data_IF_340722080020
#
_entry.id   IF_340722080020
#
_cell.length_a   1.000
_cell.length_b   1.000
_cell.length_c   1.000
_cell.angle_alpha   90.00
_cell.angle_beta   90.00
_cell.angle_gamma   90.00
#
_symmetry.space_group_name_H-M   'P 1'
#
loop_
_entity.id
_entity.type
_entity.pdbx_description
1 polymer ?
#
# COMPACT_ATOMS: atom_id res chain seq x y z
N UNK A 1 -11.01 -3.15 -7.90
CA UNK A 1 -11.02 -3.96 -6.30
C UNK A 1 -11.85 -3.43 -5.63
N UNK A 2 -12.33 -4.62 -4.92
CA UNK A 2 -13.38 -4.17 -3.86
C UNK A 2 -12.53 -3.09 -2.56
N UNK A 3 -13.72 -2.43 -2.25
CA UNK A 3 -13.47 -1.83 -0.94
C UNK A 3 -13.92 -2.31 0.30
N UNK A 4 -13.84 -2.11 1.28
CA UNK A 4 -14.29 -2.65 2.57
C UNK A 4 -14.72 -1.96 3.49
N UNK A 5 -15.54 -1.87 4.65
CA UNK A 5 -15.95 -1.27 5.19
C UNK A 5 -15.30 -1.16 5.96
N UNK A 6 -14.32 0.07 6.94
CA UNK A 6 -13.37 -0.26 7.97
C UNK A 6 -14.48 0.41 9.28
N UNK A 7 -15.29 1.67 9.41
CA UNK A 7 -16.25 2.19 9.90
C UNK A 7 -17.60 1.47 9.93
N UNK A 8 -18.60 0.71 10.13
CA UNK A 8 -19.92 0.68 10.11
C UNK A 8 -20.70 1.91 10.19
N UNK A 9 -21.48 1.94 8.99
CA UNK A 9 -22.26 3.12 8.76
C UNK A 9 -23.45 3.09 9.40
N UNK A 10 -24.27 3.98 10.41
CA UNK A 10 -25.50 3.58 11.36
C UNK A 10 -26.20 5.25 10.94
N UNK A 11 -27.12 5.17 10.03
CA UNK A 11 -27.62 6.15 9.73
C UNK A 11 -28.99 7.05 10.34
N UNK A 12 -28.74 6.64 12.15
CA UNK A 12 -30.02 6.38 13.08
C UNK A 12 -28.73 7.31 13.90
N UNK A 13 -27.58 7.34 13.38
CA UNK A 13 -26.47 8.56 14.34
C UNK A 13 -26.13 9.04 13.71
N UNK A 14 -26.69 9.44 12.13
CA UNK A 14 -26.46 10.37 12.00
C UNK A 14 -27.07 12.04 12.46
N UNK A 15 -26.12 13.10 12.38
CA UNK A 15 -27.06 14.45 12.63
C UNK A 15 -27.72 15.01 11.91
N UNK A 16 -28.44 16.12 12.71
CA UNK A 16 -29.90 16.47 11.81
C UNK A 16 -29.47 18.15 12.14
N UNK A 17 -28.62 18.48 12.20
CA UNK A 17 -28.41 19.62 12.62
C UNK A 17 -27.85 20.39 10.85
N UNK A 18 -28.98 21.63 10.57
CA UNK A 18 -29.23 21.95 8.81
C UNK A 18 -27.24 22.95 9.30
N UNK A 19 -26.90 23.02 7.92
CA UNK A 19 -25.42 23.66 7.86
C UNK A 19 -24.29 22.92 8.44
N UNK A 20 -24.72 21.70 8.89
CA UNK A 20 -23.79 21.12 9.65
C UNK A 20 -23.20 19.50 9.02
N UNK A 21 -23.36 19.34 7.89
CA UNK A 21 -23.41 17.76 6.81
C UNK A 21 -21.93 17.73 6.99
N UNK A 22 -21.13 17.65 7.14
CA UNK A 22 -19.96 17.25 7.79
C UNK A 22 -19.81 16.44 9.11
N UNK A 23 -20.39 17.60 10.10
CA UNK A 23 -20.37 16.85 11.50
C UNK A 23 -21.39 15.78 11.44
N UNK A 24 -22.40 15.96 10.45
CA UNK A 24 -23.55 14.95 10.28
C UNK A 24 -23.38 13.47 9.82
N UNK A 25 -22.51 13.85 8.96
CA UNK A 25 -21.87 12.77 8.17
C UNK A 25 -20.99 11.62 9.30
N UNK A 26 -19.90 12.35 9.85
CA UNK A 26 -19.13 11.99 10.69
C UNK A 26 -19.82 10.76 11.68
N UNK A 27 -20.60 11.49 12.46
CA UNK A 27 -21.70 10.55 13.49
C UNK A 27 -22.00 9.87 13.05
N UNK A 28 -22.78 9.40 12.45
CA UNK A 28 -23.05 8.43 11.17
C UNK A 28 -22.26 7.02 11.08
N UNK A 29 -20.86 7.31 10.94
CA UNK A 29 -19.73 6.29 11.19
C UNK A 29 -19.04 6.41 12.59
N UNK A 30 -19.40 7.16 13.48
CA UNK A 30 -19.11 6.91 15.03
C UNK A 30 -18.07 7.77 15.35
N UNK A 31 -17.43 8.26 14.49
CA UNK A 31 -16.76 9.85 14.55
C UNK A 31 -16.87 10.96 15.40
N UNK A 32 -16.77 11.11 16.75
CA UNK A 32 -16.40 12.11 17.31
C UNK A 32 -16.26 13.50 17.45
N UNK A 33 -15.05 13.27 16.89
CA UNK A 33 -14.21 14.56 17.15
C UNK A 33 -13.69 14.61 15.35
N UNK A 34 -13.98 16.01 15.31
CA UNK A 34 -13.86 16.44 13.56
C UNK A 34 -12.36 17.07 13.63
N UNK A 35 -11.59 16.67 12.18
CA UNK A 35 -10.79 17.00 12.10
C UNK A 35 -10.27 18.73 11.18
N UNK A 36 -11.68 18.86 10.42
CA UNK A 36 -11.70 19.74 9.41
C UNK A 36 -13.30 21.10 9.68
N UNK A 37 -13.30 22.13 9.34
CA UNK A 37 -14.24 23.11 9.25
C UNK A 37 -15.42 22.79 8.64
N UNK A 38 -15.18 22.06 7.08
CA UNK A 38 -16.30 21.82 6.49
C UNK A 38 -15.68 21.05 5.65
N UNK A 39 -16.83 20.41 4.54
CA UNK A 39 -17.16 19.62 3.95
C UNK A 39 -16.09 19.73 2.50
N UNK A 40 -15.72 21.02 2.17
CA UNK A 40 -14.52 21.55 1.33
C UNK A 40 -13.18 21.09 1.21
N UNK A 41 -12.75 21.57 2.79
CA UNK A 41 -11.96 21.38 3.27
C UNK A 41 -11.37 20.06 3.83
N UNK A 42 -12.23 19.05 3.81
CA UNK A 42 -12.02 17.63 3.99
C UNK A 42 -11.82 16.79 2.72
N UNK A 43 -13.40 17.59 2.08
CA UNK A 43 -12.74 16.94 0.47
C UNK A 43 -11.27 17.23 -0.27
N UNK A 44 -10.64 18.60 -0.17
CA UNK A 44 -9.52 19.23 -1.01
C UNK A 44 -8.41 18.15 0.11
N UNK A 45 -8.19 17.89 1.30
CA UNK A 45 -7.48 16.90 2.14
C UNK A 45 -7.33 15.96 1.23
N UNK A 46 -8.56 15.15 0.75
CA UNK A 46 -8.44 13.85 -0.12
C UNK A 46 -7.91 13.77 -1.25
N UNK A 47 -8.21 15.06 -1.78
CA UNK A 47 -7.73 15.24 -3.07
C UNK A 47 -6.50 15.26 -3.24
N UNK A 48 -6.13 15.92 -2.22
CA UNK A 48 -4.30 16.48 -2.28
C UNK A 48 -3.74 14.71 -1.69
N UNK A 49 -4.52 13.83 -0.96
CA UNK A 49 -3.81 12.78 -0.69
C UNK A 49 -4.15 11.98 -1.36
N UNK A 50 -4.88 12.04 -2.75
CA UNK A 50 -5.49 10.83 -3.38
C UNK A 50 -6.36 9.83 -2.84
N UNK A 51 -7.24 10.08 -2.09
CA UNK A 51 -8.05 9.40 -1.14
C UNK A 51 -9.75 9.68 -1.62
N UNK A 52 -9.81 10.93 -2.25
CA UNK A 52 -10.72 11.20 -3.07
C UNK A 52 -10.76 10.67 -4.83
N UNK A 53 -12.17 9.84 -5.12
CA UNK A 53 -12.23 9.52 -6.03
C UNK A 53 -13.22 9.25 -7.21
N UNK A 54 -13.20 9.12 -8.43
CA UNK A 54 -14.11 9.81 -9.36
C UNK A 54 -15.38 8.98 -8.89
N UNK A 55 -16.79 9.62 -9.36
CA UNK A 55 -18.51 9.06 -9.13
C UNK A 55 -18.00 7.74 -9.48
N UNK A 56 -18.20 7.58 -10.67
CA UNK A 56 -17.85 6.49 -11.69
C UNK A 56 -17.28 4.96 -11.10
N UNK A 57 -16.52 4.92 -9.81
CA UNK A 57 -15.48 4.36 -9.13
C UNK A 57 -16.46 3.86 -7.87
N UNK A 58 -17.83 4.39 -8.07
CA UNK A 58 -18.36 4.66 -6.44
C UNK A 58 -18.39 2.90 -6.02
N UNK A 59 -18.31 2.32 -4.47
CA UNK A 59 -18.22 1.40 -4.20
C UNK A 59 -19.74 0.66 -4.01
N UNK A 60 -20.12 -0.70 -4.89
CA UNK A 60 -21.57 -1.13 -4.62
C UNK A 60 -21.62 -1.71 -3.00
N UNK A 61 -20.54 -1.80 -1.96
CA UNK A 61 -20.59 -2.80 -1.19
C UNK A 61 -20.33 -2.04 0.61
N UNK A 62 -20.10 -1.03 0.14
CA UNK A 62 -19.83 0.03 1.00
C UNK A 62 -20.72 1.14 1.59
N UNK A 63 -20.68 1.56 2.60
CA UNK A 63 -21.25 3.41 2.54
C UNK A 63 -19.86 4.03 2.94
N UNK A 64 -19.82 5.12 1.67
CA UNK A 64 -18.96 6.37 1.28
C UNK A 64 -19.36 8.06 1.63
N UNK A 65 -18.85 9.15 2.24
CA UNK A 65 -19.31 9.97 1.71
C UNK A 65 -18.58 10.38 0.52
N UNK A 66 -19.89 11.70 0.29
CA UNK A 66 -19.86 12.07 -1.22
C UNK A 66 -19.84 13.15 -1.02
N UNK A 67 -18.91 13.94 -1.67
CA UNK A 67 -18.73 15.58 -2.16
C UNK A 67 -19.62 15.64 -2.99
N UNK A 68 -20.13 17.02 -2.75
CA UNK A 68 -21.17 17.62 -4.02
C UNK A 68 -20.84 19.25 -3.75
N UNK A 69 -20.93 19.77 -5.25
CA UNK A 69 -20.58 20.69 -5.68
C UNK A 69 -22.07 21.92 -5.57
N UNK A 70 -22.33 22.74 -4.40
CA UNK A 70 -22.95 23.46 -4.09
C UNK A 70 -22.71 25.37 -4.39
N UNK A 71 -23.76 25.58 -4.06
CA UNK A 71 -23.70 27.38 -4.09
C UNK A 71 -23.17 27.83 -2.74
N UNK A 72 -22.73 27.07 -1.77
CA UNK A 72 -22.12 26.86 -0.36
C UNK A 72 -20.86 27.27 -0.42
N UNK A 73 -20.22 28.23 -0.03
CA UNK A 73 -18.55 28.21 -0.03
C UNK A 73 -18.09 26.88 0.49
N UNK A 74 -18.87 26.06 1.89
CA UNK A 74 -18.42 25.20 2.52
C UNK A 74 -18.64 23.45 1.93
N UNK A 75 -19.70 23.86 0.50
CA UNK A 75 -20.22 22.58 -0.35
C UNK A 75 -20.49 21.38 0.71
N UNK A 76 -21.22 20.36 0.10
CA UNK A 76 -21.91 19.55 1.04
C UNK A 76 -21.41 17.94 0.61
N UNK A 77 -21.58 17.53 1.93
CA UNK A 77 -21.71 15.81 1.70
C UNK A 77 -22.43 15.12 2.46
N UNK A 78 -22.33 13.87 1.78
CA UNK A 78 -23.65 13.00 1.95
C UNK A 78 -23.16 12.07 1.71
N UNK A 79 -23.90 10.45 2.32
CA UNK A 79 -23.44 8.95 2.28
C UNK A 79 -24.30 8.51 1.23
N UNK A 80 -23.40 7.46 0.52
CA UNK A 80 -23.86 7.12 -0.48
C UNK A 80 -23.61 5.08 -0.05
N UNK A 81 -24.60 4.53 0.38
CA UNK A 81 -24.50 3.15 0.52
C UNK A 81 -24.75 2.30 -0.69
N UNK A 82 -24.07 1.46 -0.80
CA UNK A 82 -24.03 0.29 -1.27
C UNK A 82 -23.93 1.08 -3.10
N UNK A 83 -23.93 1.91 -3.53
CA UNK A 83 -24.08 2.68 -4.33
C UNK A 83 -25.43 3.14 -4.64
N UNK A 84 -26.56 2.91 -3.94
CA UNK A 84 -27.62 3.14 -4.83
C UNK A 84 -28.42 3.72 -3.18
N UNK A 85 -28.63 3.68 -2.09
CA UNK A 85 -29.51 4.88 -1.26
C UNK A 85 -28.20 5.52 -0.68
N UNK A 86 -28.81 7.22 -0.98
CA UNK A 86 -28.14 8.55 -0.03
C UNK A 86 -28.84 8.51 0.69
N UNK A 87 -27.98 9.77 2.05
CA UNK A 87 -28.13 9.80 2.93
C UNK A 87 -28.04 11.13 3.06
N UNK A 88 -29.05 12.02 3.80
CA UNK A 88 -28.51 13.81 4.21
C UNK A 88 -29.16 13.74 5.27
N UNK A 89 -28.32 14.30 6.77
CA UNK A 89 -28.93 14.98 7.43
C UNK A 89 -29.94 14.05 8.13
N UNK A 90 -29.71 12.49 7.61
CA UNK A 90 -30.82 11.70 9.00
C UNK A 90 -31.79 10.81 8.47
N UNK A 91 -31.82 11.25 6.73
CA UNK A 91 -33.16 11.44 6.05
C UNK A 91 -32.64 10.55 4.53
N UNK A 92 -33.37 9.79 3.97
CA UNK A 92 -33.45 9.11 2.98
C UNK A 92 -33.10 10.43 1.72
N UNK A 93 -32.44 10.52 0.71
CA UNK A 93 -32.60 11.62 -0.12
C UNK A 93 -32.50 11.17 -1.67
N UNK A 94 -32.93 12.05 -2.52
CA UNK A 94 -33.08 11.88 -4.25
C UNK A 94 -31.38 11.41 -4.19
N UNK A 95 -30.67 10.89 -5.16
CA UNK A 95 -29.39 10.91 -5.49
C UNK A 95 -28.60 12.28 -6.19
N UNK A 96 -28.09 12.72 -6.05
CA UNK A 96 -27.52 14.09 -6.77
C UNK A 96 -27.24 13.98 -8.05
N UNK A 97 -27.58 15.39 -8.61
CA UNK A 97 -26.80 15.05 -10.34
C UNK A 97 -25.65 14.86 -10.74
N UNK A 98 -25.34 13.88 -11.61
CA UNK A 98 -23.93 13.33 -11.46
C UNK A 98 -22.90 14.91 -11.98
N UNK A 99 -23.20 15.55 -12.24
CA UNK A 99 -22.63 16.82 -12.59
C UNK A 99 -22.48 17.77 -11.43
N UNK A 100 -23.13 17.16 -10.57
CA UNK A 100 -22.52 18.25 -9.37
C UNK A 100 -21.69 17.91 -8.67
N UNK A 101 -21.19 16.32 -8.71
CA UNK A 101 -20.74 15.10 -7.59
C UNK A 101 -19.09 15.71 -8.08
N UNK A 102 -18.43 16.01 -6.84
CA UNK A 102 -16.89 16.12 -7.15
C UNK A 102 -16.50 14.74 -7.04
N UNK A 103 -16.73 13.41 -6.31
CA UNK A 103 -16.13 12.31 -6.15
C UNK A 103 -16.54 11.98 -4.54
N UNK A 104 -15.91 10.43 -4.63
CA UNK A 104 -16.52 10.36 -2.88
C UNK A 104 -15.12 9.71 -2.21
N UNK A 105 -15.29 9.83 -0.91
CA UNK A 105 -13.68 9.66 -0.17
C UNK A 105 -14.14 8.56 0.51
N UNK A 106 -12.14 8.20 0.16
CA UNK A 106 -12.19 6.86 1.83
C UNK A 106 -11.82 7.46 3.18
N UNK A 107 -12.05 8.45 3.46
CA UNK A 107 -12.41 9.26 4.75
C UNK A 107 -13.54 9.90 5.13
N UNK A 108 -13.80 10.26 6.03
CA UNK A 108 -14.87 11.49 6.56
C UNK A 108 -14.18 11.82 7.50
N UNK A 109 -14.12 13.19 7.33
CA UNK A 109 -13.46 14.36 8.82
C UNK A 109 -11.97 14.05 8.91
N UNK A 110 -11.45 13.52 8.10
CA UNK A 110 -9.95 13.24 8.23
C UNK A 110 -10.16 11.31 9.32
N UNK A 111 -11.17 10.55 9.06
CA UNK A 111 -10.86 9.70 9.46
C UNK A 111 -11.59 8.20 8.69
N UNK A 112 -10.81 7.26 8.06
CA UNK A 112 -10.91 6.56 7.50
C UNK A 112 -12.23 5.66 7.82
N UNK A 113 -12.92 5.29 6.77
CA UNK A 113 -14.25 4.89 6.85
C UNK A 113 -14.19 3.36 5.58
N UNK A 114 -13.46 3.37 4.90
CA UNK A 114 -13.77 2.52 3.82
C UNK A 114 -12.28 2.30 3.63
N UNK A 115 -11.23 1.52 3.72
CA UNK A 115 -10.28 0.87 2.69
C UNK A 115 -10.16 0.12 1.13
N UNK A 116 -9.47 0.24 0.42
CA UNK A 116 -8.67 -0.66 -0.28
C UNK A 116 -9.12 -2.17 -0.04
N UNK A 117 -9.63 -2.80 -0.52
CA UNK A 117 -9.20 -4.40 -0.06
C UNK A 117 -8.07 -4.52 -0.94
N UNK A 118 -6.24 -4.82 -0.30
CA UNK A 118 -5.78 -4.98 -1.49
C UNK A 118 -6.25 -6.53 -1.21
N UNK A 119 -6.97 -7.22 -2.63
CA UNK A 119 -6.76 -8.67 -2.72
C UNK A 119 -5.41 -9.25 -1.41
N UNK A 120 -6.83 -10.33 -0.52
CA UNK A 120 -5.65 -10.65 0.53
C UNK A 120 -4.79 -11.78 -0.34
N UNK A 121 -3.66 -11.37 -0.55
CA UNK A 121 -2.98 -12.27 -1.83
C UNK A 121 -2.90 -14.05 -0.74
N UNK A 122 -3.72 -14.58 -2.13
CA UNK A 122 -4.39 -15.84 -2.01
C UNK A 122 -2.80 -16.43 -1.18
N UNK A 123 -1.70 -15.79 -1.23
CA UNK A 123 -0.68 -16.35 -1.26
C UNK A 123 -0.08 -16.21 0.26
N UNK A 124 -1.30 -15.06 1.17
CA UNK A 124 -0.44 -15.28 2.35
C UNK A 124 -1.43 -16.25 3.53
N UNK A 125 -1.98 -17.22 2.75
CA UNK A 125 -2.32 -18.29 3.96
C UNK A 125 -1.35 -19.45 3.52
N UNK A 126 -0.31 -19.02 2.27
CA UNK A 126 1.30 -19.89 2.42
C UNK A 126 2.60 -19.04 3.21
N UNK A 127 3.20 -19.94 4.25
CA UNK A 127 4.51 -19.46 4.23
C UNK A 127 5.67 -19.11 2.61
N UNK A 128 6.74 -18.75 3.25
CA UNK A 128 7.77 -18.66 2.23
C UNK A 128 7.89 -19.66 1.48
N UNK A 129 8.02 -20.91 2.59
CA UNK A 129 9.00 -22.19 2.59
C UNK A 129 8.03 -23.15 1.29
N UNK A 130 6.20 -22.91 1.67
CA UNK A 130 5.18 -23.50 0.83
C UNK A 130 5.23 -22.51 -0.41
N UNK A 131 5.54 -21.92 -0.72
CA UNK A 131 5.46 -21.05 -1.97
C UNK A 131 6.85 -21.58 -2.75
N UNK A 132 8.03 -21.51 -1.86
CA UNK A 132 9.03 -21.85 -2.99
C UNK A 132 8.69 -23.14 -3.06
N UNK A 133 8.06 -24.19 -2.38
CA UNK A 133 7.49 -25.43 -2.91
C UNK A 133 6.78 -25.50 -3.91
N UNK A 134 6.01 -24.24 -4.47
CA UNK A 134 5.39 -24.36 -5.32
C UNK A 134 5.47 -23.84 -6.98
N UNK A 135 6.13 -22.72 -6.36
CA UNK A 135 7.43 -22.22 -7.15
C UNK A 135 8.42 -23.22 -8.26
N UNK A 136 9.22 -24.35 -7.16
CA UNK A 136 9.73 -25.62 -7.93
C UNK A 136 8.34 -26.63 -8.89
N UNK A 137 7.32 -26.74 -8.40
CA UNK A 137 6.26 -27.56 -9.21
C UNK A 137 5.56 -26.32 -10.14
N UNK A 138 6.56 -25.36 -10.57
CA UNK A 138 6.07 -24.70 -11.79
C UNK A 138 5.25 -23.58 -12.06
N UNK A 139 4.02 -23.58 -10.59
CA UNK A 139 2.96 -22.19 -10.51
C UNK A 139 2.93 -21.52 -10.62
N UNK A 140 4.32 -20.46 -10.41
CA UNK A 140 4.37 -19.02 -10.64
C UNK A 140 5.60 -18.83 -12.31
N UNK A 141 5.55 -19.68 -12.59
CA UNK A 141 6.23 -19.56 -14.22
C UNK A 141 7.94 -19.24 -13.65
N UNK A 142 8.34 -18.18 -14.31
CA UNK A 142 9.81 -17.81 -14.51
C UNK A 142 10.04 -16.71 -15.04
N UNK A 143 11.00 -16.14 -14.19
CA UNK A 143 11.50 -14.60 -14.17
C UNK A 143 10.55 -13.45 -14.00
N UNK A 144 10.12 -12.93 -14.83
CA UNK A 144 9.15 -11.36 -14.70
C UNK A 144 8.03 -11.90 -13.99
N UNK A 145 7.48 -13.07 -14.44
CA UNK A 145 6.08 -13.52 -14.10
C UNK A 145 5.98 -14.19 -13.03
N UNK A 146 6.90 -14.94 -12.23
CA UNK A 146 7.36 -14.97 -11.55
C UNK A 146 7.35 -13.87 -10.00
N UNK A 147 8.08 -12.74 -10.87
CA UNK A 147 8.21 -11.99 -9.97
C UNK A 147 6.73 -10.76 -10.21
N UNK A 148 6.31 -10.57 -11.23
CA UNK A 148 4.81 -9.83 -10.98
C UNK A 148 3.83 -10.98 -9.71
N UNK A 149 3.66 -12.20 -9.61
CA UNK A 149 3.25 -13.21 -9.22
C UNK A 149 2.57 -13.03 -7.75
N UNK A 150 4.15 -13.09 -7.43
CA UNK A 150 4.93 -13.20 -6.07
C UNK A 150 5.14 -11.50 -5.47
N UNK A 151 4.99 -10.87 -5.97
CA UNK A 151 5.21 -9.59 -5.48
C UNK A 151 6.34 -9.63 -4.52
N UNK A 152 5.89 -8.32 -2.91
CA UNK A 152 6.94 -8.06 -2.27
C UNK A 152 7.55 -9.59 -1.96
N UNK A 153 6.57 -10.18 -1.69
CA UNK A 153 7.02 -11.57 -1.29
C UNK A 153 8.66 -12.77 -1.78
N UNK A 154 8.48 -12.02 -3.12
CA UNK A 154 9.19 -12.29 -4.17
C UNK A 154 10.91 -13.19 -4.15
N UNK A 155 12.01 -11.84 -2.98
CA UNK A 155 12.72 -12.20 -3.52
C UNK A 155 12.73 -13.09 -1.78
N UNK A 156 12.27 -12.89 -1.06
CA UNK A 156 11.89 -14.32 0.68
C UNK A 156 11.57 -16.30 -0.41
N UNK A 157 10.81 -15.91 -1.10
CA UNK A 157 10.34 -17.03 -1.76
C UNK A 157 11.52 -17.53 -2.58
N UNK A 158 12.34 -16.73 -3.64
CA UNK A 158 13.09 -16.70 -4.08
C UNK A 158 14.34 -17.54 -3.30
N UNK A 159 14.48 -17.09 -1.96
CA UNK A 159 15.60 -17.27 -1.11
C UNK A 159 15.37 -18.59 -0.62
N UNK A 160 14.04 -19.35 -0.51
CA UNK A 160 13.83 -20.30 0.37
C UNK A 160 13.74 -21.46 -1.21
N UNK A 161 13.41 -21.26 -2.29
CA UNK A 161 13.89 -22.04 -3.31
C UNK A 161 15.65 -22.25 -3.99
N UNK A 162 16.08 -21.38 -3.37
CA UNK A 162 17.44 -21.36 -3.88
C UNK A 162 18.51 -22.71 -2.89
N UNK A 163 17.54 -22.45 -1.19
CA UNK A 163 17.91 -23.29 0.00
C UNK A 163 17.65 -24.45 -0.30
N UNK A 164 16.18 -24.52 -0.79
CA UNK A 164 16.22 -25.93 -1.40
C UNK A 164 16.10 -26.72 -2.34
N UNK A 165 17.17 -26.03 -3.58
CA UNK A 165 18.00 -26.26 -4.48
C UNK A 165 19.37 -26.52 -4.15
N UNK A 166 19.60 -26.41 -2.71
CA UNK A 166 21.13 -26.64 -2.66
C UNK A 166 22.11 -25.32 -3.23
N UNK A 167 21.23 -24.37 -4.16
CA UNK A 167 21.74 -23.61 -4.70
C UNK A 167 21.79 -22.08 -3.99
N UNK A 168 22.07 -22.22 -2.39
CA UNK A 168 22.26 -21.21 -1.54
C UNK A 168 22.92 -20.22 -2.17
N UNK A 169 22.81 -18.70 -2.54
CA UNK A 169 23.59 -18.03 -2.60
C UNK A 169 23.98 -18.07 -1.27
N UNK A 170 25.15 -18.21 -0.76
CA UNK A 170 25.86 -18.36 0.96
C UNK A 170 25.28 -16.42 1.30
N UNK A 171 24.60 -16.33 2.11
CA UNK A 171 24.70 -15.34 2.78
C UNK A 171 26.22 -14.67 2.70
N UNK A 172 26.00 -13.68 2.08
CA UNK A 172 27.51 -12.92 1.62
C UNK A 172 27.64 -12.40 2.44
N UNK A 173 28.85 -12.57 2.86
CA UNK A 173 29.22 -11.60 4.02
C UNK A 173 30.17 -10.57 3.78
N UNK A 174 29.82 -9.29 3.66
CA UNK A 174 30.17 -8.26 2.86
C UNK A 174 31.25 -7.26 3.68
N UNK A 175 31.73 -7.13 3.27
CA UNK A 175 32.73 -5.79 3.75
C UNK A 175 32.58 -4.52 2.71
N UNK A 176 32.90 -3.24 3.50
CA UNK A 176 33.16 -2.04 3.06
C UNK A 176 34.21 -1.73 3.53
N UNK A 177 34.90 -1.93 2.13
CA UNK A 177 36.17 -0.98 1.80
C UNK A 177 36.55 0.36 2.52
N UNK A 178 37.85 0.50 3.39
CA UNK A 178 38.15 1.53 4.04
C UNK A 178 39.34 1.98 3.35
N UNK A 179 39.72 3.44 3.44
CA UNK A 179 41.12 3.93 3.66
C UNK A 179 42.26 3.17 3.86
N UNK A 180 42.89 2.93 3.04
CA UNK A 180 44.38 2.11 3.20
C UNK A 180 44.23 0.28 3.35
N UNK A 181 42.77 0.22 2.56
CA UNK A 181 43.03 -0.97 2.41
C UNK A 181 42.90 -1.93 0.95
N UNK A 182 43.10 -3.08 1.01
CA UNK A 182 43.67 -3.90 -0.30
C UNK A 182 43.29 -5.23 -0.21
N UNK A 183 42.84 -5.18 -1.07
CA UNK A 183 42.21 -6.85 -1.44
C UNK A 183 42.93 -8.28 -1.18
N UNK A 184 44.39 -7.82 -0.93
CA UNK A 184 45.06 -8.96 -0.35
C UNK A 184 45.05 -8.53 1.26
N UNK A 185 44.83 -7.32 1.93
CA UNK A 185 44.29 -7.38 3.38
C UNK A 185 43.22 -7.91 3.43
N UNK A 186 42.10 -8.08 3.15
CA UNK A 186 40.48 -7.87 2.78
C UNK A 186 40.68 -9.84 2.54
N UNK A 187 41.40 -10.38 1.66
CA UNK A 187 41.43 -11.51 1.67
C UNK A 187 42.15 -12.24 2.88
N UNK A 188 43.36 -11.95 3.35
CA UNK A 188 43.55 -12.15 4.78
C UNK A 188 42.52 -12.12 5.92
N UNK A 189 41.83 -10.97 6.20
CA UNK A 189 40.91 -10.77 7.30
C UNK A 189 39.94 -11.72 7.41
N UNK A 190 39.30 -12.62 5.73
CA UNK A 190 38.17 -13.07 5.87
C UNK A 190 38.54 -14.78 5.64
N UNK A 191 39.62 -15.18 5.79
CA UNK A 191 40.23 -16.37 5.10
C UNK A 191 40.19 -17.11 3.81
N UNK A 192 40.47 -15.83 2.95
CA UNK A 192 39.79 -16.49 1.41
C UNK A 192 41.28 -15.85 0.58
N UNK A 193 41.15 -16.28 -0.92
CA UNK A 193 42.12 -15.60 -1.21
C UNK A 193 41.97 -14.37 -2.47
N UNK A 194 42.80 -13.54 -2.96
CA UNK A 194 42.70 -12.30 -3.77
C UNK A 194 41.58 -13.29 -5.39
N UNK A 195 42.47 -14.23 -5.64
CA UNK A 195 41.31 -14.71 -6.93
C UNK A 195 39.87 -14.61 -6.75
N UNK A 196 39.96 -15.66 -5.40
CA UNK A 196 38.29 -15.59 -4.79
C UNK A 196 37.71 -14.91 -4.43
N UNK A 197 37.85 -13.61 -4.07
CA UNK A 197 37.69 -12.04 -4.07
C UNK A 197 37.13 -11.52 -5.63
N UNK A 198 38.08 -11.48 -6.54
CA UNK A 198 38.25 -11.16 -7.65
C UNK A 198 36.63 -11.65 -8.44
N UNK A 199 36.41 -13.02 -8.65
CA UNK A 199 36.12 -13.90 -8.98
C UNK A 199 33.92 -13.72 -8.27
N UNK A 200 33.86 -13.55 -7.15
CA UNK A 200 32.80 -13.29 -6.65
C UNK A 200 32.06 -11.86 -6.63
N UNK A 201 33.25 -10.81 -6.89
CA UNK A 201 32.83 -9.32 -7.34
C UNK A 201 32.62 -9.14 -8.36
N UNK A 202 33.14 -9.88 -9.66
CA UNK A 202 33.85 -9.17 -11.03
C UNK A 202 34.60 -8.08 -11.23
N UNK A 203 35.99 -8.06 -10.19
CA UNK A 203 37.33 -7.42 -10.02
C UNK A 203 38.06 -7.61 -11.07
N UNK A 204 37.77 -6.82 -11.97
CA UNK A 204 39.11 -6.83 -12.99
C UNK A 204 40.23 -6.95 -12.86
N UNK A 205 40.38 -5.69 -12.15
CA UNK A 205 41.62 -5.04 -11.37
C UNK A 205 41.93 -5.52 -10.40
N UNK A 206 42.58 -6.31 -9.21
CA UNK A 206 42.81 -6.92 -8.08
C UNK A 206 43.27 -5.73 -7.57
N UNK A 207 44.16 -5.02 -7.93
CA UNK A 207 45.29 -3.61 -7.63
C UNK A 207 44.05 -2.19 -7.41
N UNK A 208 43.33 -2.60 -7.88
CA UNK A 208 41.98 -1.46 -7.76
C UNK A 208 40.94 -1.18 -6.84
N UNK A 209 40.75 -0.96 -6.02
CA UNK A 209 39.69 -1.09 -5.25
C UNK A 209 39.15 0.35 -4.55
N UNK A 210 38.22 0.49 -4.60
CA UNK A 210 37.52 2.15 -3.87
C UNK A 210 37.13 2.01 -2.28
N UNK A 211 37.50 3.63 -1.70
CA UNK A 211 37.10 3.22 -0.42
C UNK A 211 35.20 3.54 -0.89
N UNK A 212 34.28 3.12 0.42
CA UNK A 212 33.22 2.80 0.73
C UNK A 212 32.66 1.52 -0.65
N UNK A 213 33.62 0.84 -1.51
CA UNK A 213 32.96 0.11 -1.98
C UNK A 213 32.65 -1.56 -1.51
N UNK A 214 31.60 -1.79 -1.54
CA UNK A 214 31.05 -3.00 -1.33
C UNK A 214 31.47 -4.17 -2.07
N UNK A 215 32.49 -5.53 -1.14
CA UNK A 215 33.08 -6.56 -1.35
C UNK A 215 32.86 -7.99 -1.02
N UNK A 216 31.60 -8.89 -1.26
CA UNK A 216 31.37 -9.75 -0.50
C UNK A 216 32.73 -10.60 -0.91
N UNK A 217 32.89 -11.00 0.94
CA UNK A 217 33.66 -11.94 1.66
C UNK A 217 33.61 -13.46 1.64
N UNK A 218 32.32 -14.13 1.59
CA UNK A 218 31.83 -14.87 1.59
C UNK A 218 30.52 -15.31 0.88
#
# INVERSE_FOLDING_TARGET
MPYVQVRSFNPDKMGKRSGWCLMNTRLAFGINTGKFASAKADMESQRANGTLHPISTLPTDCAVPVYINTVSPYEHVEVCVNGKTWYSDGKVVKAPSKGTIFGWGELCDGTRVVKLETAKNDLDKYSDKELAQMVLKGQFGNGAARKAKLGKRYEMVQYEVNKLLGAMPSTGVYYIVKSGDTLSGIAAKYKTTVANLTKLNGIKNPNLIYVNQKIRVK
#
